data_IF_205687129400
#
_entry.id   IF_205687129400
#
_cell.length_a   1.000
_cell.length_b   1.000
_cell.length_c   1.000
_cell.angle_alpha   90.00
_cell.angle_beta   90.00
_cell.angle_gamma   90.00
#
_symmetry.space_group_name_H-M   'P 1'
#
loop_
_entity.id
_entity.type
_entity.pdbx_description
1 polymer ?
#
# COMPACT_ATOMS: atom_id res chain seq x y z
N UNK A 1 -27.03 21.32 11.88
CA UNK A 1 -26.70 19.76 12.11
C UNK A 1 -26.02 20.14 11.20
N UNK A 2 -24.49 19.84 11.63
CA UNK A 2 -23.44 19.71 11.07
C UNK A 2 -23.05 18.46 10.14
N UNK A 3 -23.99 17.81 10.00
CA UNK A 3 -23.94 16.00 9.64
C UNK A 3 -22.57 15.59 9.82
N UNK A 4 -21.46 15.49 10.47
CA UNK A 4 -20.68 14.86 10.65
C UNK A 4 -20.53 13.69 11.48
N UNK A 5 -20.05 13.16 10.34
CA UNK A 5 -20.24 10.94 10.80
C UNK A 5 -18.80 11.10 11.35
N UNK A 6 -19.26 10.38 12.74
CA UNK A 6 -18.25 10.35 13.65
C UNK A 6 -18.04 8.40 13.25
N UNK A 7 -16.55 7.76 12.89
CA UNK A 7 -15.98 7.09 12.52
C UNK A 7 -15.40 6.09 14.51
N UNK A 8 -16.30 4.89 13.79
CA UNK A 8 -16.12 4.07 15.15
C UNK A 8 -14.57 3.11 14.77
N UNK A 9 -13.97 3.89 16.16
CA UNK A 9 -12.30 3.36 16.36
C UNK A 9 -12.70 1.97 16.22
N UNK A 10 -13.03 1.16 16.90
CA UNK A 10 -13.18 -0.13 17.73
C UNK A 10 -13.06 -1.33 16.04
N UNK A 11 -14.39 -0.41 15.27
CA UNK A 11 -14.25 -1.29 14.06
C UNK A 11 -13.49 -0.76 13.11
N UNK A 12 -12.71 0.00 13.28
CA UNK A 12 -11.86 0.47 12.53
C UNK A 12 -10.22 -0.61 12.79
N UNK A 13 -10.07 -0.50 14.09
CA UNK A 13 -8.83 -1.87 14.63
C UNK A 13 -9.36 -3.17 14.52
N UNK A 14 -10.61 -3.72 14.27
CA UNK A 14 -10.95 -4.54 13.55
C UNK A 14 -10.37 -5.26 12.49
N UNK A 15 -10.76 -3.92 11.52
CA UNK A 15 -10.79 -4.19 10.02
C UNK A 15 -8.92 -3.77 9.81
N UNK A 16 -8.27 -2.89 10.95
CA UNK A 16 -6.58 -3.11 10.74
C UNK A 16 -6.48 -4.66 10.97
N UNK A 17 -6.42 -5.19 12.08
CA UNK A 17 -5.85 -6.85 12.26
C UNK A 17 -6.46 -7.43 11.08
N UNK A 18 -7.54 -7.32 10.18
CA UNK A 18 -7.75 -8.18 9.08
C UNK A 18 -6.74 -8.14 8.20
N UNK A 19 -6.52 -6.92 8.03
CA UNK A 19 -5.79 -6.37 6.49
C UNK A 19 -4.36 -6.89 7.23
N UNK A 20 -3.85 -6.31 8.67
CA UNK A 20 -2.58 -6.78 8.47
C UNK A 20 -2.45 -8.27 8.41
N UNK A 21 -3.34 -9.18 9.21
CA UNK A 21 -2.90 -10.66 8.58
C UNK A 21 -2.99 -11.37 7.53
N UNK A 22 -3.61 -10.49 6.33
CA UNK A 22 -3.87 -10.81 4.97
C UNK A 22 -2.71 -10.68 4.49
N UNK A 23 -1.95 -9.47 4.60
CA UNK A 23 -0.57 -8.90 4.18
C UNK A 23 0.76 -9.38 5.24
N UNK A 24 0.24 -10.19 6.11
CA UNK A 24 1.27 -10.79 6.55
C UNK A 24 1.97 -11.74 5.61
N UNK A 25 1.16 -12.80 5.00
CA UNK A 25 1.19 -14.03 3.97
C UNK A 25 2.46 -13.57 3.29
N UNK A 26 1.26 -12.51 2.25
CA UNK A 26 2.60 -12.09 0.85
C UNK A 26 3.94 -11.44 1.54
N UNK A 27 3.61 -10.51 2.64
CA UNK A 27 5.50 -10.24 3.20
C UNK A 27 6.31 -11.26 3.52
N UNK A 28 5.90 -12.51 3.59
CA UNK A 28 6.40 -13.25 4.58
C UNK A 28 6.81 -14.32 3.21
N UNK A 29 6.53 -14.44 2.13
CA UNK A 29 6.80 -15.05 0.82
C UNK A 29 7.45 -14.35 0.04
N UNK A 30 7.72 -12.70 0.13
CA UNK A 30 8.90 -12.57 -0.50
C UNK A 30 8.05 -10.80 -0.64
N UNK A 31 9.08 -9.79 0.12
CA UNK A 31 8.68 -8.16 -0.10
C UNK A 31 8.15 -7.80 -1.12
N UNK A 32 8.76 -8.15 -2.49
CA UNK A 32 8.36 -7.39 -3.45
C UNK A 32 7.02 -8.01 -4.37
N UNK A 33 6.20 -8.87 -3.20
CA UNK A 33 4.27 -8.86 -4.01
C UNK A 33 4.02 -7.92 -3.59
N UNK A 34 4.33 -6.70 -2.30
CA UNK A 34 3.35 -5.93 -1.72
C UNK A 34 3.81 -4.64 -2.38
N UNK A 35 3.17 -3.86 -3.24
CA UNK A 35 3.14 -3.04 -3.66
C UNK A 35 2.47 -1.83 -2.72
N UNK A 36 3.09 -0.48 -2.06
CA UNK A 36 2.51 0.50 -1.35
C UNK A 36 2.59 1.95 -1.93
N UNK A 37 1.70 2.66 -2.07
CA UNK A 37 1.40 3.17 -3.35
C UNK A 37 0.58 4.68 -2.71
N UNK A 38 1.42 6.22 -2.90
CA UNK A 38 1.22 7.46 -2.44
C UNK A 38 1.46 8.48 -2.92
N UNK A 39 0.71 9.13 -3.90
CA UNK A 39 1.10 10.54 -4.58
C UNK A 39 0.80 11.70 -3.39
N UNK A 40 0.34 11.65 -2.23
CA UNK A 40 -0.32 12.86 -1.51
C UNK A 40 1.44 13.06 -0.84
N UNK A 41 1.16 14.47 -0.64
CA UNK A 41 2.77 15.13 0.52
C UNK A 41 2.90 14.49 1.74
N UNK A 42 1.60 13.92 2.46
CA UNK A 42 1.87 13.63 3.87
C UNK A 42 1.85 11.84 3.84
N UNK A 43 1.40 10.93 2.36
CA UNK A 43 1.59 9.58 2.75
C UNK A 43 3.17 9.32 1.84
N UNK A 44 3.47 10.17 1.53
CA UNK A 44 5.29 9.70 0.57
C UNK A 44 6.01 9.15 1.74
N UNK A 45 6.43 9.73 3.11
CA UNK A 45 7.10 9.37 4.17
C UNK A 45 6.68 8.40 4.39
N UNK A 46 4.93 7.94 4.92
CA UNK A 46 4.90 6.74 5.65
C UNK A 46 4.82 5.86 5.00
N UNK A 47 4.93 5.70 3.33
CA UNK A 47 4.92 4.58 2.55
C UNK A 47 6.18 4.30 2.61
N UNK A 48 7.00 5.37 1.94
CA UNK A 48 8.49 5.19 2.18
C UNK A 48 8.85 4.11 3.66
N UNK A 49 9.04 4.65 4.71
CA UNK A 49 9.04 4.01 6.01
C UNK A 49 8.40 2.67 6.09
N UNK A 50 6.87 2.40 5.88
CA UNK A 50 6.73 1.22 5.68
C UNK A 50 7.13 0.22 4.96
N UNK A 51 7.46 0.65 3.94
CA UNK A 51 8.59 -0.39 2.88
C UNK A 51 9.90 -0.41 3.43
N UNK A 52 10.51 0.42 3.75
CA UNK A 52 12.09 0.20 4.58
C UNK A 52 11.86 -0.93 5.67
N UNK A 53 10.65 -0.70 6.16
CA UNK A 53 10.59 -1.91 7.57
C UNK A 53 10.18 -3.24 7.35
N UNK A 54 9.27 -3.54 6.08
CA UNK A 54 8.21 -4.78 6.05
C UNK A 54 9.01 -5.50 4.61
N UNK A 55 10.37 -4.93 4.09
CA UNK A 55 10.34 -5.03 2.62
C UNK A 55 9.76 -4.69 1.50
N UNK A 56 9.02 -4.26 1.58
CA UNK A 56 7.79 -3.93 0.42
C UNK A 56 8.24 -2.88 -0.63
N UNK A 57 7.37 -2.70 -2.01
CA UNK A 57 7.88 -2.36 -2.79
C UNK A 57 7.22 -0.79 -2.85
N UNK A 58 7.59 0.49 -2.30
CA UNK A 58 7.14 1.79 -2.30
C UNK A 58 6.90 2.81 -3.68
N UNK A 59 5.75 3.00 -4.05
CA UNK A 59 5.67 3.69 -4.79
C UNK A 59 5.30 5.51 -4.37
N UNK A 60 6.05 6.45 -3.99
CA UNK A 60 5.63 7.68 -4.12
C UNK A 60 5.45 8.93 -5.40
N UNK A 61 5.86 8.16 -6.15
CA UNK A 61 5.44 9.27 -7.35
C UNK A 61 4.26 8.43 -8.00
N UNK A 62 4.72 9.31 -9.49
CA UNK A 62 2.88 8.90 -10.27
C UNK A 62 3.16 7.30 -10.58
N UNK A 63 2.03 6.74 -10.53
CA UNK A 63 1.59 5.53 -10.40
C UNK A 63 1.28 5.44 -12.00
N UNK A 64 1.78 4.75 -12.93
CA UNK A 64 1.69 4.82 -14.43
C UNK A 64 0.78 3.78 -14.51
N UNK A 65 -0.34 3.94 -15.53
CA UNK A 65 -1.41 3.50 -16.01
C UNK A 65 -0.77 2.02 -16.97
N UNK A 66 -0.74 1.06 -16.34
CA UNK A 66 -0.34 0.01 -17.13
C UNK A 66 1.12 -0.87 -16.90
N UNK A 67 1.47 -0.43 -15.13
CA UNK A 67 2.34 -0.64 -14.22
C UNK A 67 2.59 -2.00 -14.21
N UNK A 68 1.00 -2.24 -13.76
CA UNK A 68 1.05 -4.30 -13.52
C UNK A 68 0.69 -5.22 -14.95
N UNK A 69 0.27 -4.47 -16.26
CA UNK A 69 -0.41 -5.35 -16.51
C UNK A 69 0.32 -5.04 -18.42
N UNK A 70 1.42 -4.04 -18.72
CA UNK A 70 1.93 -3.90 -19.96
C UNK A 70 3.57 -3.97 -19.96
N UNK A 71 3.79 -4.91 -20.22
CA UNK A 71 5.70 -5.44 -19.67
C UNK A 71 6.28 -4.96 -21.05
N UNK A 72 5.70 -3.95 -22.02
CA UNK A 72 6.15 -2.85 -22.97
C UNK A 72 6.46 -1.62 -22.11
N UNK A 73 6.00 -0.93 -21.10
CA UNK A 73 6.77 0.22 -20.52
C UNK A 73 7.73 -0.25 -19.24
N UNK A 74 8.86 1.13 -19.60
CA UNK A 74 9.86 0.95 -18.77
C UNK A 74 9.28 0.96 -17.01
N UNK A 75 8.34 1.29 -16.55
CA UNK A 75 7.46 1.10 -15.37
C UNK A 75 6.95 -0.37 -15.19
N UNK A 76 6.89 -0.90 -15.71
CA UNK A 76 6.07 -2.66 -15.86
C UNK A 76 6.54 -3.49 -14.69
N UNK A 77 6.29 -3.50 -13.38
CA UNK A 77 6.25 -4.12 -12.19
C UNK A 77 5.60 -5.49 -12.86
N UNK A 78 6.94 -6.78 -12.65
CA UNK A 78 6.84 -8.04 -13.14
C UNK A 78 6.37 -8.76 -11.55
N UNK A 79 5.77 -9.12 -11.59
CA UNK A 79 5.36 -10.59 -10.70
C UNK A 79 5.01 -10.01 -9.53
N UNK A 80 4.17 -8.58 -9.54
CA UNK A 80 3.46 -7.83 -8.18
C UNK A 80 1.87 -8.82 -8.13
#
# INVERSE_FOLDING_TARGET
NYGLYVIDLTKTDERLNIAAKFLSKYIEEGSDRVIVTSVRRYGKEPVKKFCEVLGCKSITTRFIPGSLTNPLIDTYIKDA
#
